data_IF_424067100033
#
_entry.id   IF_424067100033
#
_cell.length_a   1.000
_cell.length_b   1.000
_cell.length_c   1.000
_cell.angle_alpha   90.00
_cell.angle_beta   90.00
_cell.angle_gamma   90.00
#
_symmetry.space_group_name_H-M   'P 1'
#
loop_
_entity.id
_entity.type
_entity.pdbx_description
1 polymer ?
#
# COMPACT_ATOMS: atom_id res chain seq x y z
N UNK A 1 56.28 -79.85 27.47
CA UNK A 1 55.60 -78.66 27.11
C UNK A 1 54.23 -78.14 27.05
N UNK A 2 54.35 -77.23 27.89
CA UNK A 2 52.76 -76.19 28.23
C UNK A 2 52.70 -75.25 27.32
N UNK A 3 51.64 -74.63 26.45
CA UNK A 3 51.34 -73.87 26.11
C UNK A 3 51.17 -72.74 26.86
N UNK A 4 51.92 -71.37 25.78
CA UNK A 4 51.28 -70.19 27.00
C UNK A 4 50.05 -69.58 27.10
N UNK A 5 49.98 -68.46 28.15
CA UNK A 5 48.59 -68.03 28.34
C UNK A 5 48.14 -66.80 27.70
N UNK A 6 46.51 -66.89 27.18
CA UNK A 6 45.84 -65.72 26.49
C UNK A 6 46.41 -64.47 27.29
N UNK A 7 46.10 -63.44 26.71
CA UNK A 7 45.54 -62.04 27.13
C UNK A 7 44.63 -61.43 27.34
N UNK A 8 44.36 -60.51 27.97
CA UNK A 8 42.67 -60.27 27.83
C UNK A 8 42.55 -59.31 27.04
N UNK A 9 41.10 -59.53 26.92
CA UNK A 9 39.82 -58.62 26.30
C UNK A 9 40.15 -57.14 26.72
N UNK A 10 40.42 -55.91 25.57
CA UNK A 10 39.24 -54.71 25.63
C UNK A 10 38.04 -54.64 24.76
N UNK A 11 37.14 -54.68 25.49
CA UNK A 11 35.85 -54.28 25.02
C UNK A 11 35.74 -52.74 24.43
N UNK A 12 35.60 -52.73 23.34
CA UNK A 12 35.32 -51.63 22.25
C UNK A 12 33.63 -51.60 22.95
N UNK A 13 33.66 -50.34 23.28
CA UNK A 13 32.09 -49.72 22.76
C UNK A 13 32.05 -48.94 21.53
N UNK A 14 30.92 -49.32 20.82
CA UNK A 14 30.70 -48.48 19.47
C UNK A 14 29.91 -46.83 19.90
N UNK A 15 30.65 -46.19 19.30
CA UNK A 15 30.22 -44.92 19.21
C UNK A 15 28.66 -45.00 19.09
N UNK A 16 28.13 -44.15 19.30
CA UNK A 16 25.97 -43.85 19.52
C UNK A 16 26.30 -43.21 18.09
N UNK A 17 26.06 -43.23 16.65
CA UNK A 17 25.91 -43.09 15.21
C UNK A 17 24.98 -42.32 15.73
N UNK A 18 25.34 -41.08 16.23
CA UNK A 18 24.43 -40.17 16.50
C UNK A 18 23.20 -39.74 14.92
N UNK A 19 21.66 -39.66 15.57
CA UNK A 19 20.36 -39.12 14.82
C UNK A 19 21.05 -37.81 14.14
N UNK A 20 21.81 -37.86 12.95
CA UNK A 20 22.09 -36.84 12.07
C UNK A 20 20.25 -36.06 12.00
N UNK A 21 20.30 -34.97 12.25
CA UNK A 21 19.18 -33.83 12.73
C UNK A 21 19.61 -33.82 10.69
N UNK A 22 18.86 -34.81 10.50
CA UNK A 22 17.80 -34.39 8.58
C UNK A 22 17.87 -32.75 8.92
N UNK A 23 18.40 -31.76 8.45
CA UNK A 23 18.29 -30.38 7.83
C UNK A 23 16.66 -31.18 6.97
N UNK A 24 16.09 -30.16 7.51
CA UNK A 24 14.51 -30.76 6.58
C UNK A 24 14.43 -29.15 5.83
N UNK A 25 15.22 -29.93 4.35
CA UNK A 25 15.19 -29.11 3.19
C UNK A 25 13.56 -28.42 3.16
N UNK A 26 13.38 -27.13 3.36
CA UNK A 26 12.00 -26.31 3.30
C UNK A 26 11.76 -26.35 2.29
N UNK A 27 10.45 -27.15 2.09
CA UNK A 27 9.89 -27.07 0.50
C UNK A 27 9.91 -25.60 0.11
N UNK A 28 10.16 -25.38 -1.08
CA UNK A 28 9.90 -24.45 -2.01
C UNK A 28 8.46 -23.23 -1.38
N UNK A 29 8.00 -22.36 -0.79
CA UNK A 29 7.17 -21.60 -0.34
C UNK A 29 6.18 -21.40 -1.73
N UNK A 30 5.01 -22.19 -1.27
CA UNK A 30 3.67 -21.68 -1.96
C UNK A 30 3.06 -20.42 -1.15
N UNK A 31 3.32 -19.62 -0.87
CA UNK A 31 2.38 -18.27 -0.12
C UNK A 31 3.51 -17.80 -0.19
N UNK A 32 2.72 -16.21 -0.04
CA UNK A 32 3.58 -14.75 0.50
C UNK A 32 2.51 -14.19 1.56
N UNK A 33 3.70 -12.99 1.84
CA UNK A 33 3.14 -11.79 2.42
C UNK A 33 2.64 -10.59 2.61
N UNK A 34 1.60 -10.17 2.54
CA UNK A 34 1.25 -8.70 2.30
C UNK A 34 1.44 -8.13 3.80
N UNK A 35 2.23 -7.47 4.44
CA UNK A 35 2.12 -6.74 5.33
C UNK A 35 2.33 -4.96 5.21
N UNK A 36 0.86 -4.71 6.17
CA UNK A 36 0.94 -3.50 6.32
C UNK A 36 2.16 -2.78 7.34
N UNK A 37 2.30 -1.50 6.96
CA UNK A 37 3.56 -1.23 8.00
C UNK A 37 2.95 -0.30 8.94
N UNK A 38 1.90 0.94 9.19
CA UNK A 38 1.64 1.90 10.10
C UNK A 38 0.55 0.86 10.93
N UNK A 39 0.80 0.81 12.36
CA UNK A 39 -0.04 -0.37 13.07
C UNK A 39 0.52 -1.68 13.04
N UNK A 40 1.55 -1.86 12.21
CA UNK A 40 1.79 -3.31 12.09
C UNK A 40 2.91 -3.79 12.09
N UNK A 41 3.60 -2.88 11.72
CA UNK A 41 5.27 -2.83 12.00
C UNK A 41 5.39 -1.58 12.81
N UNK A 42 5.28 -0.85 12.68
CA UNK A 42 5.88 1.04 12.87
C UNK A 42 4.72 1.17 13.42
N UNK A 43 4.79 1.93 14.98
CA UNK A 43 3.69 3.29 15.26
C UNK A 43 4.74 4.48 15.09
N UNK A 44 4.20 5.50 14.16
CA UNK A 44 5.18 6.42 14.00
C UNK A 44 6.62 5.73 13.98
N UNK A 45 7.88 6.02 14.49
CA UNK A 45 8.96 6.15 13.91
C UNK A 45 9.23 5.02 14.90
N UNK A 46 8.56 4.41 16.02
CA UNK A 46 8.71 3.73 16.51
C UNK A 46 8.32 2.13 16.28
N UNK A 47 9.60 0.76 16.03
CA UNK A 47 9.00 -0.61 15.66
C UNK A 47 8.44 -1.17 16.67
N UNK A 48 7.19 -2.15 16.04
CA UNK A 48 6.49 -2.44 17.58
C UNK A 48 6.91 -4.11 17.59
N UNK A 49 7.59 -3.73 18.41
CA UNK A 49 8.77 -5.07 19.40
C UNK A 49 8.09 -6.39 18.78
N UNK A 50 6.42 -7.19 18.31
CA UNK A 50 6.07 -8.06 17.86
C UNK A 50 7.09 -8.23 16.12
N UNK A 51 6.78 -6.99 15.61
CA UNK A 51 7.28 -7.23 14.05
C UNK A 51 8.59 -7.94 14.28
N UNK A 52 9.95 -7.85 14.99
CA UNK A 52 11.03 -8.31 15.26
C UNK A 52 11.17 -9.46 15.41
N UNK A 53 10.24 -9.89 16.32
CA UNK A 53 9.66 -11.18 16.72
C UNK A 53 9.56 -12.40 15.49
N UNK A 54 8.15 -11.65 14.40
CA UNK A 54 7.94 -11.88 13.51
C UNK A 54 8.86 -12.35 12.28
N UNK A 55 9.78 -11.39 12.17
CA UNK A 55 10.84 -11.28 11.56
C UNK A 55 12.06 -12.08 11.45
N UNK A 56 12.28 -12.82 13.06
CA UNK A 56 12.98 -13.63 13.57
C UNK A 56 12.44 -14.81 12.84
N UNK A 57 11.63 -15.27 12.67
CA UNK A 57 10.82 -16.45 12.15
C UNK A 57 10.64 -16.32 10.49
N UNK A 58 10.59 -15.36 9.84
CA UNK A 58 10.68 -15.20 8.22
C UNK A 58 11.77 -15.12 7.75
N UNK A 59 12.96 -14.92 8.50
CA UNK A 59 14.28 -14.65 8.02
C UNK A 59 15.24 -16.33 8.80
N UNK A 60 15.75 -16.96 7.41
CA UNK A 60 16.90 -17.75 7.55
C UNK A 60 17.92 -17.18 8.68
N UNK A 61 18.89 -18.07 8.81
CA UNK A 61 20.59 -17.75 9.18
C UNK A 61 21.69 -16.79 8.54
N UNK A 62 21.07 -16.85 7.18
CA UNK A 62 21.52 -15.46 6.39
C UNK A 62 21.13 -14.44 6.59
N UNK A 63 19.94 -14.32 7.18
CA UNK A 63 19.05 -13.04 7.46
C UNK A 63 18.56 -12.92 5.99
N UNK A 64 18.35 -13.58 5.02
CA UNK A 64 17.61 -13.61 3.83
C UNK A 64 15.68 -14.36 4.12
N UNK A 65 14.58 -13.48 3.64
CA UNK A 65 13.68 -13.96 3.81
C UNK A 65 13.21 -15.48 3.30
N UNK A 66 12.22 -16.37 4.08
CA UNK A 66 12.06 -17.77 3.64
C UNK A 66 11.41 -17.71 2.87
N UNK A 67 9.85 -16.55 2.66
CA UNK A 67 9.16 -16.49 1.89
C UNK A 67 9.03 -15.60 1.22
N UNK A 68 8.63 -14.78 -0.13
CA UNK A 68 8.04 -13.78 -0.63
C UNK A 68 7.98 -13.19 0.42
N UNK A 69 7.75 -11.57 0.33
CA UNK A 69 7.03 -10.57 1.32
C UNK A 69 7.38 -9.64 0.88
N UNK A 70 5.85 -8.26 0.77
CA UNK A 70 5.76 -6.83 0.02
C UNK A 70 5.46 -6.55 1.51
N UNK A 71 5.44 -5.22 1.28
CA UNK A 71 5.34 -4.76 2.60
C UNK A 71 4.86 -2.91 1.97
N UNK A 72 3.20 -3.37 2.27
CA UNK A 72 1.97 -2.25 1.64
C UNK A 72 1.10 -1.34 2.67
N UNK A 73 1.52 -0.22 2.19
CA UNK A 73 1.23 0.92 2.84
C UNK A 73 0.81 1.94 2.12
N UNK A 74 -0.46 2.78 2.56
CA UNK A 74 -1.23 4.14 1.52
C UNK A 74 -0.16 5.33 1.74
N UNK A 75 1.03 5.62 2.53
CA UNK A 75 1.91 6.50 2.66
C UNK A 75 2.23 6.73 0.79
N UNK A 76 2.14 8.26 0.65
CA UNK A 76 2.20 8.62 -0.85
C UNK A 76 3.46 9.41 -0.68
N UNK A 77 3.85 10.21 0.46
CA UNK A 77 5.23 11.32 0.81
C UNK A 77 6.72 11.11 0.54
N UNK A 78 6.97 9.88 0.00
CA UNK A 78 8.19 9.14 0.09
C UNK A 78 8.55 8.19 -0.72
N UNK A 79 9.59 8.15 -1.33
CA UNK A 79 10.15 7.27 -2.26
C UNK A 79 10.10 5.84 -2.08
N UNK A 80 9.97 5.05 -2.69
CA UNK A 80 10.10 3.55 -2.88
C UNK A 80 11.33 3.15 -2.12
N UNK A 81 12.71 4.22 -2.97
CA UNK A 81 13.69 3.51 -1.80
C UNK A 81 14.11 4.17 -0.68
N UNK A 82 13.97 5.24 -0.52
CA UNK A 82 13.64 5.92 1.15
C UNK A 82 13.26 5.36 1.92
N UNK A 83 11.68 4.92 1.57
CA UNK A 83 10.82 3.80 2.48
C UNK A 83 11.79 2.43 2.49
N UNK A 84 12.20 1.70 1.78
CA UNK A 84 13.36 0.44 1.86
C UNK A 84 14.16 0.48 2.81
N UNK A 85 14.46 1.46 2.95
CA UNK A 85 16.02 2.27 3.44
C UNK A 85 15.50 2.27 5.07
N UNK A 86 14.58 3.07 5.08
CA UNK A 86 14.01 3.56 6.87
C UNK A 86 13.19 1.61 7.13
N UNK A 87 12.98 1.10 6.53
CA UNK A 87 12.01 -0.11 6.93
C UNK A 87 13.57 -1.39 7.42
N UNK A 88 14.43 -1.02 6.59
CA UNK A 88 15.73 -1.80 6.72
C UNK A 88 16.39 -1.35 7.98
N UNK A 89 16.44 -0.26 8.12
CA UNK A 89 17.28 0.51 9.51
C UNK A 89 16.46 0.27 10.91
N UNK A 90 15.23 0.01 10.41
CA UNK A 90 13.87 -0.41 11.74
C UNK A 90 13.90 -1.59 11.98
N UNK A 91 13.63 -2.56 10.68
CA UNK A 91 13.53 -4.19 10.92
C UNK A 91 15.18 -4.81 11.15
N UNK A 92 16.01 -4.11 10.96
CA UNK A 92 17.03 -5.17 11.09
C UNK A 92 18.26 -6.00 10.18
N UNK A 93 17.44 -5.99 9.00
CA UNK A 93 18.04 -6.92 7.72
C UNK A 93 17.44 -5.46 6.62
N UNK A 94 17.84 -6.31 5.51
CA UNK A 94 17.83 -5.17 4.35
C UNK A 94 16.63 -5.92 3.51
N UNK A 95 15.65 -4.67 3.18
CA UNK A 95 14.71 -4.31 2.72
C UNK A 95 14.70 -4.04 1.22
N UNK A 96 14.62 -5.01 0.19
CA UNK A 96 14.53 -3.98 -1.24
C UNK A 96 13.97 -3.35 -1.70
N UNK A 97 13.66 -2.39 -3.05
CA UNK A 97 12.50 -1.04 -2.77
C UNK A 97 11.38 -2.09 -3.63
N UNK A 98 12.09 -3.20 -4.22
CA UNK A 98 10.85 -3.51 -4.96
C UNK A 98 10.05 -4.49 -4.08
N UNK A 99 10.31 -4.67 -3.09
CA UNK A 99 9.76 -5.56 -1.48
C UNK A 99 8.32 -3.91 -0.67
N UNK A 100 8.43 -2.97 -1.20
CA UNK A 100 7.97 -1.70 -0.89
C UNK A 100 7.32 -1.19 -2.11
N UNK A 101 5.57 -1.05 -1.74
CA UNK A 101 4.50 -0.85 -2.59
C UNK A 101 3.75 0.76 -1.77
N UNK A 102 3.90 1.17 -2.17
CA UNK A 102 3.32 2.97 -1.73
C UNK A 102 1.96 2.59 -2.30
N UNK A 103 1.62 4.01 -1.91
CA UNK A 103 0.29 4.37 -2.66
C UNK A 103 -0.06 4.32 -4.11
N UNK A 104 1.17 4.88 -4.39
CA UNK A 104 1.28 5.35 -5.62
C UNK A 104 1.90 4.25 -6.46
N UNK A 105 2.37 3.07 -6.06
CA UNK A 105 3.40 2.14 -6.90
C UNK A 105 2.51 1.71 -8.06
N UNK A 106 1.13 0.95 -7.67
CA UNK A 106 0.45 0.53 -8.88
C UNK A 106 0.47 1.26 -9.56
N UNK A 107 0.32 2.51 -9.99
CA UNK A 107 0.43 3.58 -11.16
C UNK A 107 1.19 3.55 -12.38
N UNK A 108 2.42 2.85 -11.95
CA UNK A 108 3.60 1.75 -12.86
C UNK A 108 2.82 1.16 -13.98
N UNK A 109 1.38 0.95 -14.18
CA UNK A 109 0.20 -0.15 -14.62
C UNK A 109 -0.36 0.88 -15.46
N UNK A 110 -0.36 2.55 -15.39
CA UNK A 110 -1.04 3.23 -15.76
C UNK A 110 -0.30 4.14 -17.51
N UNK A 111 0.13 2.78 -17.88
CA UNK A 111 1.21 3.21 -19.24
C UNK A 111 0.63 4.10 -20.04
N UNK A 112 -0.80 4.12 -20.47
CA UNK A 112 -2.12 5.42 -21.75
C UNK A 112 -1.99 6.25 -21.00
N UNK A 113 -1.05 7.10 -19.73
CA UNK A 113 -1.33 8.34 -19.36
C UNK A 113 0.27 8.19 -18.99
N UNK A 114 1.52 7.79 -19.50
CA UNK A 114 2.58 8.65 -19.05
C UNK A 114 3.32 9.70 -20.10
N UNK A 115 2.93 9.16 -21.21
CA UNK A 115 3.14 10.33 -22.00
C UNK A 115 2.01 11.62 -22.39
N UNK A 116 1.20 11.63 -21.40
CA UNK A 116 0.32 12.85 -21.08
C UNK A 116 1.26 13.79 -20.65
N UNK A 117 0.09 15.09 -20.86
CA UNK A 117 1.09 16.41 -19.37
C UNK A 117 0.16 16.45 -18.31
N UNK A 118 0.39 15.78 -17.24
CA UNK A 118 0.04 15.48 -16.02
C UNK A 118 0.44 17.01 -15.37
N UNK A 119 -1.16 17.19 -14.63
CA UNK A 119 -1.17 18.35 -13.31
C UNK A 119 -0.90 17.14 -12.31
N UNK A 120 0.52 17.10 -11.30
CA UNK A 120 0.38 16.51 -10.14
C UNK A 120 0.42 17.33 -9.15
N UNK A 121 -0.21 16.31 -7.99
CA UNK A 121 -0.43 16.98 -6.52
C UNK A 121 -0.08 16.04 -5.62
N UNK A 122 0.24 17.03 -4.59
CA UNK A 122 0.56 15.91 -3.46
C UNK A 122 1.67 16.25 -2.17
N UNK A 123 2.58 15.54 -1.47
CA UNK A 123 4.07 15.96 -0.21
C UNK A 123 4.83 14.95 -0.78
N UNK A 124 5.73 15.50 -0.56
CA UNK A 124 7.30 14.91 -0.61
C UNK A 124 7.67 14.80 -2.21
N UNK A 125 8.64 14.14 -2.53
CA UNK A 125 9.71 14.11 -3.79
C UNK A 125 8.62 13.59 -5.01
N UNK A 126 7.76 14.44 -5.37
CA UNK A 126 6.09 15.13 -6.42
C UNK A 126 6.84 14.03 -7.59
N UNK A 127 7.67 14.98 -8.12
CA UNK A 127 8.30 14.50 -9.19
C UNK A 127 9.15 14.03 -10.00
N UNK A 128 10.22 12.94 -8.49
CA UNK A 128 10.88 11.98 -8.56
C UNK A 128 9.81 10.91 -8.77
N UNK A 129 9.17 10.89 -7.80
CA UNK A 129 7.65 9.87 -7.97
C UNK A 129 7.40 9.63 -9.03
N UNK A 130 6.85 10.41 -9.36
CA UNK A 130 5.69 10.45 -10.53
C UNK A 130 6.57 9.91 -12.03
N UNK A 131 8.12 10.01 -11.68
CA UNK A 131 9.03 9.98 -13.13
C UNK A 131 9.40 8.59 -12.56
N UNK A 132 9.78 8.32 -11.72
CA UNK A 132 9.68 6.58 -11.09
C UNK A 132 8.90 5.70 -11.59
N UNK A 133 7.50 6.05 -11.65
CA UNK A 133 6.38 5.59 -12.40
C UNK A 133 6.39 5.18 -13.47
N UNK A 134 6.86 6.39 -14.40
CA UNK A 134 7.05 6.23 -15.63
C UNK A 134 6.21 7.67 -16.06
N UNK A 135 5.87 8.43 -15.69
CA UNK A 135 5.13 10.07 -16.55
C UNK A 135 6.15 11.13 -16.55
N UNK A 136 5.75 10.88 -18.04
CA UNK A 136 7.35 12.28 -18.49
C UNK A 136 7.03 13.70 -18.67
N UNK A 137 5.40 13.78 -18.65
CA UNK A 137 5.54 15.32 -18.62
C UNK A 137 4.50 15.79 -17.75
N UNK A 138 5.26 16.39 -16.49
CA UNK A 138 5.04 16.55 -15.30
C UNK A 138 4.51 18.25 -15.57
N UNK A 139 3.24 18.97 -14.25
CA UNK A 139 3.24 20.12 -14.02
C UNK A 139 2.72 20.23 -12.37
N UNK A 140 3.43 20.96 -11.61
CA UNK A 140 3.56 20.97 -10.78
C UNK A 140 1.87 22.28 -10.26
N UNK A 141 1.25 21.62 -8.85
CA UNK A 141 0.34 22.83 -8.80
C UNK A 141 0.86 24.30 -8.53
N UNK A 142 2.31 24.63 -8.41
CA UNK A 142 2.87 26.10 -8.47
C UNK A 142 3.55 26.20 -9.25
N UNK A 143 4.03 25.39 -10.21
CA UNK A 143 4.31 25.88 -11.42
C UNK A 143 3.18 26.42 -12.36
N UNK A 144 1.84 25.79 -11.92
CA UNK A 144 0.56 26.09 -12.64
C UNK A 144 0.17 27.81 -11.92
N UNK A 145 0.18 27.13 -11.14
CA UNK A 145 0.12 28.93 -10.18
C UNK A 145 0.92 29.86 -10.45
N UNK A 146 2.62 29.52 -10.49
CA UNK A 146 2.96 30.58 -11.56
C UNK A 146 2.78 31.46 -12.58
N UNK A 147 2.01 30.40 -13.12
CA UNK A 147 1.89 30.48 -14.70
C UNK A 147 0.48 31.23 -14.91
N UNK A 148 -0.17 30.94 -13.77
CA UNK A 148 -1.75 31.73 -13.77
C UNK A 148 -1.84 32.29 -12.29
N UNK A 149 -0.99 33.17 -11.86
CA UNK A 149 -0.95 34.14 -10.69
C UNK A 149 -2.61 34.13 -9.99
N UNK A 150 -3.59 34.92 -11.19
CA UNK A 150 -4.84 35.32 -10.71
C UNK A 150 -5.60 34.35 -10.33
N UNK A 151 -5.26 33.07 -10.51
CA UNK A 151 -5.95 31.51 -10.47
C UNK A 151 -6.31 31.12 -8.81
N UNK A 152 -4.86 31.55 -8.11
CA UNK A 152 -4.55 31.37 -6.42
C UNK A 152 -5.47 32.57 -5.91
N UNK A 153 -6.83 33.24 -6.10
CA UNK A 153 -6.92 34.24 -5.46
C UNK A 153 -7.55 33.48 -4.02
N UNK A 154 -7.58 32.74 -3.30
CA UNK A 154 -7.95 31.95 -2.30
C UNK A 154 -6.77 32.05 -0.98
N UNK A 155 -5.71 31.71 -1.47
CA UNK A 155 -4.43 32.43 -0.09
C UNK A 155 -4.09 33.72 -0.79
N UNK A 156 -4.94 34.79 0.58
CA UNK A 156 -4.92 36.19 0.35
C UNK A 156 -3.27 36.87 0.64
N UNK A 157 -2.48 35.97 0.76
CA UNK A 157 -1.12 35.99 0.97
C UNK A 157 -0.28 36.29 -0.03
N UNK A 158 -0.50 35.34 -0.53
CA UNK A 158 0.06 35.11 -2.32
C UNK A 158 -0.50 35.81 -3.47
N UNK A 159 -1.65 36.52 -3.56
CA UNK A 159 -1.96 37.62 -4.56
C UNK A 159 -1.30 38.15 -4.89
N UNK A 160 -1.67 38.54 -6.13
CA UNK A 160 -0.13 39.50 -7.17
C UNK A 160 -0.85 40.87 -6.87
N UNK A 161 -0.01 42.03 -6.55
CA UNK A 161 -0.69 42.96 -6.49
C UNK A 161 -1.01 44.11 -7.67
N UNK A 162 -0.64 43.42 -9.03
CA UNK A 162 -0.85 43.82 -10.27
C UNK A 162 -1.46 42.48 -10.79
N UNK A 163 -1.86 42.58 -12.06
CA UNK A 163 -2.59 41.54 -12.98
C UNK A 163 -1.70 41.27 -13.78
N UNK A 164 -0.98 40.06 -13.57
CA UNK A 164 0.12 40.15 -14.75
C UNK A 164 -1.07 39.13 -16.07
N UNK A 165 -0.11 39.67 -17.74
CA UNK A 165 -0.80 39.09 -18.59
C UNK A 165 -0.76 37.65 -18.35
N UNK A 166 -1.92 36.50 -18.71
CA UNK A 166 -1.58 35.36 -18.69
C UNK A 166 -0.90 35.13 -19.89
N UNK A 167 0.08 33.75 -19.46
CA UNK A 167 1.28 33.37 -20.13
C UNK A 167 0.30 32.39 -21.66
N UNK A 168 0.54 33.04 -22.81
CA UNK A 168 -0.21 32.09 -23.87
C UNK A 168 0.34 30.76 -24.91
N UNK A 169 1.44 30.72 -24.37
CA UNK A 169 2.33 29.61 -24.36
C UNK A 169 2.22 28.21 -23.32
N UNK A 170 1.59 28.54 -22.07
CA UNK A 170 1.53 27.60 -21.05
C UNK A 170 0.85 26.19 -21.99
N UNK A 171 1.72 25.05 -21.95
CA UNK A 171 1.04 23.86 -22.65
C UNK A 171 -0.34 23.18 -21.93
N UNK A 172 -1.54 22.74 -22.61
CA UNK A 172 -2.26 22.47 -22.16
C UNK A 172 -2.04 20.80 -21.38
N UNK A 173 -2.95 20.87 -19.97
CA UNK A 173 -2.34 19.94 -18.86
C UNK A 173 -3.74 18.99 -19.65
N UNK A 174 -3.25 17.39 -19.61
CA UNK A 174 -4.10 16.36 -20.09
C UNK A 174 -4.72 15.51 -19.35
N UNK A 175 -4.19 15.55 -17.86
CA UNK A 175 -4.88 14.73 -16.79
C UNK A 175 -4.45 15.44 -15.57
N UNK A 176 -5.07 14.64 -14.59
CA UNK A 176 -4.75 15.08 -13.25
C UNK A 176 -4.18 13.86 -12.46
N UNK A 177 -3.35 14.14 -11.87
CA UNK A 177 -2.22 13.01 -11.27
C UNK A 177 -2.38 13.27 -9.19
N UNK A 178 -3.31 12.90 -8.83
CA UNK A 178 -3.09 12.93 -7.07
C UNK A 178 -2.50 11.73 -6.57
N UNK A 179 -1.28 12.08 -6.16
CA UNK A 179 0.20 11.32 -5.21
C UNK A 179 -0.27 11.12 -3.65
N UNK A 180 -0.95 11.94 -3.25
CA UNK A 180 -1.20 12.25 -1.27
C UNK A 180 -1.94 13.75 -1.59
N UNK A 181 -2.44 13.44 -0.27
CA UNK A 181 -2.68 15.25 -0.19
C UNK A 181 -1.87 16.22 0.08
N UNK A 182 -2.30 17.43 -0.77
CA UNK A 182 -1.43 18.52 -0.54
C UNK A 182 -1.24 19.22 0.55
N UNK A 183 -0.18 20.40 0.51
CA UNK A 183 -0.80 21.46 1.69
C UNK A 183 -1.43 22.95 0.68
N UNK A 184 -1.89 23.45 1.54
CA UNK A 184 -2.97 24.86 1.33
C UNK A 184 -3.89 24.09 -0.04
N UNK A 185 -5.02 23.33 0.69
CA UNK A 185 -5.96 22.53 0.00
C UNK A 185 -7.02 23.77 -0.40
N UNK A 186 -7.23 24.73 -0.31
CA UNK A 186 -8.08 25.73 -0.43
C UNK A 186 -7.24 26.36 -2.25
N UNK A 187 -5.75 26.00 -2.62
CA UNK A 187 -5.12 26.21 -3.90
C UNK A 187 -5.27 25.22 -4.53
N UNK A 188 -4.65 23.78 -4.34
CA UNK A 188 -4.79 22.84 -4.77
C UNK A 188 -6.41 22.13 -5.32
N UNK A 189 -7.55 22.29 -4.54
CA UNK A 189 -8.64 22.80 -5.02
C UNK A 189 -9.46 23.19 -6.07
N UNK A 190 -8.80 24.97 -5.81
CA UNK A 190 -8.89 25.92 -6.80
C UNK A 190 -8.41 25.17 -8.15
N UNK A 191 -7.21 24.90 -8.73
CA UNK A 191 -6.61 25.01 -9.51
C UNK A 191 -6.41 23.80 -9.86
N UNK A 192 -6.91 22.16 -9.06
CA UNK A 192 -7.53 21.59 -9.57
C UNK A 192 -8.39 21.44 -10.60
N UNK A 193 -9.61 21.91 -10.04
CA UNK A 193 -11.14 22.58 -10.49
C UNK A 193 -10.97 23.29 -11.78
N UNK A 194 -10.01 24.05 -11.39
CA UNK A 194 -10.17 25.14 -12.77
C UNK A 194 -9.52 24.21 -13.75
N UNK A 195 -8.51 23.45 -13.67
CA UNK A 195 -7.98 22.39 -14.73
C UNK A 195 -9.36 21.36 -15.36
N UNK A 196 -9.77 21.21 -14.23
CA UNK A 196 -10.85 20.07 -14.65
C UNK A 196 -11.70 20.90 -15.91
N UNK A 197 -12.48 21.93 -15.08
CA UNK A 197 -13.89 22.69 -15.88
C UNK A 197 -13.45 23.33 -17.12
N UNK A 198 -12.05 23.25 -17.60
CA UNK A 198 -11.38 23.97 -18.80
C UNK A 198 -10.77 23.16 -19.82
N UNK A 199 -10.96 22.03 -19.62
CA UNK A 199 -10.26 21.08 -19.95
C UNK A 199 -8.77 20.98 -20.59
N UNK A 200 -8.42 21.55 -19.38
CA UNK A 200 -6.61 21.59 -19.27
C UNK A 200 -6.07 22.89 -19.70
N UNK A 201 -6.83 23.72 -20.17
CA UNK A 201 -6.75 25.14 -20.20
C UNK A 201 -6.98 26.26 -19.29
N UNK A 202 -6.63 26.82 -17.70
CA UNK A 202 -7.17 26.97 -17.15
C UNK A 202 -7.67 28.90 -16.94
N UNK A 203 -6.32 29.47 -17.86
CA UNK A 203 -6.43 30.70 -18.80
C UNK A 203 -7.90 31.40 -19.49
N UNK A 204 -8.17 30.28 -19.91
CA UNK A 204 -9.70 30.47 -21.13
C UNK A 204 -10.76 31.10 -20.05
N UNK A 205 -11.72 31.46 -20.58
CA UNK A 205 -12.87 31.68 -19.63
C UNK A 205 -14.13 30.66 -19.18
N UNK A 206 -14.58 30.29 -18.15
CA UNK A 206 -15.87 29.01 -17.96
C UNK A 206 -16.49 28.93 -19.42
N UNK A 207 -16.17 27.72 -20.03
CA UNK A 207 -17.15 27.41 -21.54
C UNK A 207 -18.30 26.51 -20.10
N UNK A 208 -18.99 25.80 -21.24
CA UNK A 208 -19.38 24.27 -20.45
C UNK A 208 -18.44 23.12 -20.32
N UNK A 209 -18.38 23.41 -18.95
CA UNK A 209 -17.36 22.13 -18.32
C UNK A 209 -17.52 20.56 -18.96
N UNK A 210 -16.59 20.04 -19.66
CA UNK A 210 -16.73 19.11 -20.40
C UNK A 210 -16.89 17.85 -19.22
N UNK A 211 -17.86 16.98 -20.28
CA UNK A 211 -18.20 15.59 -19.27
C UNK A 211 -17.87 14.03 -20.34
N UNK A 212 -17.12 12.99 -19.58
CA UNK A 212 -16.14 13.16 -19.20
C UNK A 212 -15.06 14.53 -19.07
N UNK A 213 -14.81 14.80 -17.87
CA UNK A 213 -13.49 15.24 -17.91
C UNK A 213 -12.10 14.84 -17.67
N UNK A 214 -11.37 15.62 -18.02
CA UNK A 214 -9.88 15.22 -17.95
C UNK A 214 -9.13 14.16 -17.07
N UNK A 215 -9.08 12.90 -17.13
CA UNK A 215 -8.78 11.76 -16.54
C UNK A 215 -8.13 11.77 -15.15
N UNK A 216 -8.22 11.46 -14.24
CA UNK A 216 -7.99 12.05 -12.41
C UNK A 216 -7.25 10.43 -12.34
N UNK A 217 -6.13 10.54 -11.90
CA UNK A 217 -5.72 9.12 -11.15
C UNK A 217 -5.10 9.67 -9.53
N UNK A 218 -5.95 8.70 -8.63
CA UNK A 218 -5.47 9.54 -7.05
C UNK A 218 -4.92 7.68 -6.37
N UNK A 219 -3.97 8.17 -6.08
CA UNK A 219 -3.60 7.11 -5.29
C UNK A 219 -3.56 6.31 -3.78
N UNK A 220 -4.44 7.24 -3.17
CA UNK A 220 -4.56 6.95 -1.88
C UNK A 220 -5.99 7.39 -1.87
N UNK A 221 -6.60 6.61 -0.57
CA UNK A 221 -8.00 6.56 -0.39
C UNK A 221 -8.76 6.63 1.19
N UNK A 222 -7.65 6.42 1.74
CA UNK A 222 -7.84 6.66 3.36
C UNK A 222 -8.35 7.99 3.61
N UNK A 223 -9.51 8.18 4.30
CA UNK A 223 -10.11 9.14 5.14
C UNK A 223 -9.33 9.67 5.73
N UNK A 224 -9.08 8.91 6.82
CA UNK A 224 -8.30 9.13 8.20
C UNK A 224 -7.01 7.80 8.31
N UNK A 225 -5.94 8.36 9.06
CA UNK A 225 -4.78 7.54 9.07
C UNK A 225 -4.65 7.70 10.29
N UNK A 226 -3.37 7.08 11.10
CA UNK A 226 -2.83 7.09 12.29
C UNK A 226 -1.40 7.57 12.41
N UNK A 227 -1.84 8.56 13.33
CA UNK A 227 -0.48 9.07 13.55
C UNK A 227 -0.25 9.23 15.41
N UNK A 228 1.06 10.14 15.91
CA UNK A 228 1.32 10.05 16.93
C UNK A 228 0.14 10.35 17.81
N UNK A 229 -1.00 11.31 17.65
CA UNK A 229 -1.87 11.76 18.34
C UNK A 229 -2.93 10.50 18.55
N UNK A 230 -3.81 10.39 19.55
CA UNK A 230 -4.72 9.71 20.25
C UNK A 230 -5.68 9.56 19.26
N UNK A 231 -6.24 10.55 18.39
CA UNK A 231 -6.82 10.88 17.47
C UNK A 231 -6.78 10.82 16.05
N UNK A 232 -7.39 10.02 14.96
CA UNK A 232 -6.77 9.82 13.41
C UNK A 232 -7.00 11.38 12.61
N UNK A 233 -6.09 11.32 12.01
CA UNK A 233 -5.73 12.36 11.24
C UNK A 233 -6.14 12.55 9.86
N UNK A 234 -6.61 13.24 9.09
CA UNK A 234 -7.00 13.43 7.65
C UNK A 234 -6.14 12.61 6.67
N UNK A 235 -6.31 11.81 6.07
CA UNK A 235 -5.48 11.47 4.96
C UNK A 235 -6.35 12.02 3.62
N UNK A 236 -5.76 11.43 2.85
CA UNK A 236 -5.57 11.46 1.14
C UNK A 236 -7.32 11.82 0.56
N UNK A 237 -8.17 10.92 1.35
CA UNK A 237 -9.41 10.62 0.73
C UNK A 237 -10.33 11.77 1.40
N UNK A 238 -9.81 12.49 2.52
CA UNK A 238 -10.75 13.27 2.71
C UNK A 238 -10.19 14.78 1.87
N UNK A 239 -9.37 14.93 1.25
CA UNK A 239 -9.14 15.92 -0.16
C UNK A 239 -9.73 15.53 -1.24
N UNK A 240 -10.08 13.44 -1.65
CA UNK A 240 -10.68 13.64 -2.38
C UNK A 240 -12.08 14.05 -2.40
N UNK A 241 -12.51 13.72 -1.00
CA UNK A 241 -14.15 14.20 -1.01
C UNK A 241 -14.33 15.49 -1.07
N UNK A 242 -13.38 16.35 -0.52
CA UNK A 242 -13.74 17.49 -0.71
C UNK A 242 -13.67 18.33 -2.53
N UNK A 243 -12.89 17.72 -2.37
CA UNK A 243 -12.85 17.91 -4.42
C UNK A 243 -13.85 17.58 -5.07
N UNK A 244 -14.71 16.50 -4.97
CA UNK A 244 -15.71 15.20 -5.34
C UNK A 244 -16.48 16.45 -4.88
N UNK A 245 -16.59 17.17 -3.97
CA UNK A 245 -17.86 17.42 -3.22
C UNK A 245 -17.90 19.14 -4.09
N UNK A 246 -17.04 19.72 -4.35
CA UNK A 246 -16.94 20.98 -5.16
C UNK A 246 -17.03 20.74 -6.50
N UNK A 247 -16.49 19.74 -6.97
CA UNK A 247 -16.90 19.64 -8.71
C UNK A 247 -18.20 19.35 -8.63
N UNK A 248 -19.40 18.12 -7.71
CA UNK A 248 -20.47 17.94 -8.34
C UNK A 248 -21.74 19.62 -7.74
N UNK A 249 -20.91 20.46 -7.31
CA UNK A 249 -21.49 21.45 -6.71
C UNK A 249 -21.62 22.80 -7.83
N UNK A 250 -20.41 22.82 -8.42
CA UNK A 250 -20.16 23.02 -9.38
C UNK A 250 -20.80 22.72 -10.82
N UNK A 251 -20.65 21.24 -11.23
CA UNK A 251 -21.34 21.13 -12.67
C UNK A 251 -22.57 20.31 -12.52
N UNK A 252 -23.14 19.85 -11.29
CA UNK A 252 -24.10 18.74 -11.28
C UNK A 252 -24.21 17.79 -11.38
N UNK A 253 -22.29 17.01 -11.74
CA UNK A 253 -22.09 15.81 -12.30
C UNK A 253 -21.39 15.58 -10.89
N UNK A 254 -20.72 13.92 -11.22
CA UNK A 254 -20.12 13.09 -10.21
C UNK A 254 -18.15 13.56 -10.98
N UNK A 255 -17.19 13.50 -10.09
CA UNK A 255 -15.98 13.45 -10.84
C UNK A 255 -15.89 11.90 -10.52
N UNK A 256 -15.10 11.93 -12.31
CA UNK A 256 -14.81 10.50 -12.28
C UNK A 256 -13.28 10.04 -11.96
N UNK A 257 -13.09 8.66 -11.43
CA UNK A 257 -11.17 8.76 -11.70
C UNK A 257 -11.22 7.35 -12.58
N UNK A 258 -10.40 7.63 -13.59
CA UNK A 258 -9.87 6.80 -14.61
C UNK A 258 -8.70 5.88 -14.06
N UNK A 259 -8.65 5.85 -12.51
CA UNK A 259 -7.49 4.88 -11.59
C UNK A 259 -7.64 5.51 -10.29
N UNK A 260 -8.01 4.05 -8.95
CA UNK A 260 -7.79 5.16 -8.07
C UNK A 260 -6.79 3.20 -7.57
N UNK A 261 -5.51 3.80 -6.76
CA UNK A 261 -4.87 2.97 -6.44
C UNK A 261 -4.86 3.33 -4.58
N UNK A 262 -3.79 2.69 -4.35
CA UNK A 262 -3.64 2.26 -2.43
C UNK A 262 -4.69 1.07 -2.10
N UNK A 263 -4.53 0.52 -1.33
CA UNK A 263 -5.67 -0.14 -0.38
C UNK A 263 -6.75 1.31 -0.24
N UNK A 264 -8.29 0.23 -0.57
CA UNK A 264 -8.22 -1.35 -0.58
C UNK A 264 -8.50 -1.84 -2.21
N UNK A 265 -8.09 -0.76 -3.22
CA UNK A 265 -7.98 -1.06 -4.36
C UNK A 265 -7.11 -2.45 -4.39
N UNK A 266 -8.18 -2.69 -6.33
CA UNK A 266 -7.75 -3.96 -5.97
C UNK A 266 -6.50 -4.00 -7.30
N UNK A 267 -6.05 -3.11 -7.86
CA UNK A 267 -5.05 -2.88 -8.32
C UNK A 267 -3.65 -3.08 -7.86
N UNK A 268 -3.63 -2.34 -6.01
CA UNK A 268 -2.71 -2.90 -5.12
C UNK A 268 -2.37 -4.14 -5.26
N UNK A 269 -3.21 -4.93 -4.83
CA UNK A 269 -3.29 -6.42 -4.42
C UNK A 269 -2.58 -7.34 -5.86
N UNK A 270 -3.42 -6.78 -7.04
CA UNK A 270 -2.69 -7.58 -8.28
C UNK A 270 -1.11 -7.23 -8.58
N UNK A 271 -0.63 -5.68 -8.24
CA UNK A 271 0.42 -5.62 -8.70
C UNK A 271 1.18 -6.19 -7.02
N UNK A 272 1.01 -6.29 -6.37
CA UNK A 272 1.41 -7.05 -5.27
C UNK A 272 1.58 -8.36 -5.54
N UNK A 273 0.88 -9.08 -5.80
CA UNK A 273 0.91 -10.86 -6.00
C UNK A 273 2.41 -10.60 -7.29
N UNK A 274 2.23 -10.07 -8.46
CA UNK A 274 3.52 -10.06 -9.56
C UNK A 274 4.27 -9.37 -9.11
N UNK A 275 4.99 -8.73 -7.65
CA UNK A 275 5.78 -8.80 -7.05
C UNK A 275 5.97 -9.90 -5.97
N UNK A 276 5.21 -10.59 -5.79
CA UNK A 276 5.56 -11.63 -4.75
C UNK A 276 6.45 -12.90 -5.78
N UNK A 277 5.58 -13.05 -7.21
CA UNK A 277 5.74 -13.82 -8.41
C UNK A 277 7.31 -13.50 -8.44
N UNK A 278 7.68 -12.60 -8.92
CA UNK A 278 8.97 -11.87 -9.15
C UNK A 278 10.18 -12.22 -8.23
N UNK A 279 10.19 -12.53 -6.90
CA UNK A 279 10.42 -12.62 -6.14
C UNK A 279 11.02 -14.04 -5.91
N UNK A 280 9.91 -14.96 -6.19
CA UNK A 280 9.62 -16.02 -6.09
C UNK A 280 10.88 -16.80 -7.44
N UNK A 281 10.30 -15.92 -8.52
CA UNK A 281 11.66 -16.59 -9.27
C UNK A 281 12.47 -15.82 -9.52
N UNK A 282 13.17 -15.02 -8.92
CA UNK A 282 14.66 -14.48 -8.49
C UNK A 282 15.31 -15.82 -7.60
N UNK A 283 14.41 -16.10 -6.67
CA UNK A 283 15.06 -17.09 -5.45
C UNK A 283 15.33 -18.77 -6.36
N UNK A 284 14.56 -18.59 -7.23
CA UNK A 284 14.30 -19.75 -8.07
C UNK A 284 13.48 -21.00 -7.27
N UNK A 285 12.47 -20.31 -6.76
CA UNK A 285 11.41 -20.95 -5.75
C UNK A 285 9.76 -21.22 -7.19
N UNK A 286 10.49 -22.44 -7.47
CA UNK A 286 9.59 -22.76 -9.10
C UNK A 286 8.22 -23.11 -8.73
N UNK A 287 7.67 -23.34 -7.13
CA UNK A 287 6.51 -23.39 -7.45
C UNK A 287 5.43 -22.35 -6.99
N UNK A 288 4.03 -22.26 -7.65
CA UNK A 288 3.45 -20.83 -7.64
C UNK A 288 3.10 -20.50 -6.44
N UNK A 289 3.16 -19.42 -6.01
CA UNK A 289 2.32 -18.97 -5.13
C UNK A 289 0.65 -18.99 -4.81
N UNK A 290 0.00 -19.82 -4.36
CA UNK A 290 -1.38 -20.01 -4.61
C UNK A 290 -1.76 -19.27 -3.41
N UNK A 291 -1.42 -19.10 -2.13
CA UNK A 291 -1.87 -18.19 -0.82
C UNK A 291 -1.32 -16.97 -0.75
N UNK A 292 -1.85 -16.22 -0.23
CA UNK A 292 -1.82 -15.12 -0.03
C UNK A 292 -2.78 -14.27 1.41
N UNK A 293 -1.18 -13.82 2.11
CA UNK A 293 -1.55 -13.52 3.54
C UNK A 293 -1.95 -11.74 3.83
N UNK A 294 -3.02 -11.23 3.56
CA UNK A 294 -3.04 -9.54 4.25
C UNK A 294 -2.69 -9.19 5.38
N UNK A 295 -2.17 -8.80 6.07
CA UNK A 295 -1.92 -8.42 7.60
C UNK A 295 -2.07 -6.81 7.69
N UNK A 296 -2.80 -6.62 8.00
CA UNK A 296 -3.26 -5.17 8.40
C UNK A 296 -4.18 -4.90 9.94
N UNK A 297 -3.87 -3.39 10.06
CA UNK A 297 -4.24 -3.00 10.75
C UNK A 297 -6.01 -2.07 11.01
N UNK A 298 -6.49 -2.26 9.96
CA UNK A 298 -7.23 -1.09 9.41
C UNK A 298 -8.76 -1.95 8.63
N UNK A 299 -9.51 -2.22 9.14
CA UNK A 299 -10.53 -3.09 8.30
C UNK A 299 -11.23 -2.29 7.30
N UNK A 300 -11.25 -1.11 7.00
CA UNK A 300 -11.59 -0.36 5.85
C UNK A 300 -10.67 -0.54 4.81
N UNK A 301 -9.44 -1.00 5.09
CA UNK A 301 -8.47 -0.05 3.91
C UNK A 301 -7.94 -2.21 3.73
N UNK A 302 -7.38 -2.57 4.63
CA UNK A 302 -6.43 -4.01 4.26
C UNK A 302 -7.17 -5.01 4.21
N UNK A 303 -8.43 -5.00 5.45
CA UNK A 303 -9.22 -6.39 5.37
C UNK A 303 -10.37 -6.52 4.34
N UNK A 304 -11.06 -5.20 4.08
CA UNK A 304 -11.49 -4.79 2.78
C UNK A 304 -10.93 -4.92 1.46
N UNK A 305 -9.52 -4.37 1.62
CA UNK A 305 -8.85 -4.86 0.22
C UNK A 305 -8.65 -6.46 0.02
N UNK A 306 -8.44 -6.83 0.91
CA UNK A 306 -7.88 -8.70 0.81
C UNK A 306 -8.70 -9.49 0.81
N UNK A 307 -9.87 -9.24 1.50
CA UNK A 307 -11.26 -9.64 0.54
C UNK A 307 -11.73 -9.61 -0.45
N UNK A 308 -11.97 -8.32 -0.98
CA UNK A 308 -12.42 -7.78 -2.56
C UNK A 308 -11.33 -8.53 -3.19
N UNK A 309 -10.03 -8.74 -2.95
CA UNK A 309 -8.88 -9.66 -3.82
C UNK A 309 -9.71 -10.79 -3.89
N UNK A 310 -9.34 -11.35 -2.80
CA UNK A 310 -10.05 -12.89 -2.58
C UNK A 310 -11.22 -13.22 -3.54
N UNK A 311 -12.11 -12.36 -3.32
CA UNK A 311 -13.60 -12.31 -4.08
C UNK A 311 -13.26 -12.88 -5.46
N UNK A 312 -12.17 -12.11 -5.90
CA UNK A 312 -11.56 -11.99 -7.40
C UNK A 312 -10.76 -13.06 -7.78
N UNK A 313 -10.22 -13.45 -7.14
CA UNK A 313 -9.63 -14.79 -7.31
C UNK A 313 -10.65 -15.35 -7.06
N UNK A 314 -11.94 -16.04 -6.85
CA UNK A 314 -12.70 -16.72 -6.87
C UNK A 314 -13.39 -16.57 -8.50
N UNK A 315 -13.41 -15.79 -9.11
CA UNK A 315 -14.19 -15.02 -10.17
C UNK A 315 -13.32 -15.03 -11.49
N UNK A 316 -11.98 -15.37 -11.44
CA UNK A 316 -10.89 -14.87 -12.53
C UNK A 316 -10.06 -16.27 -12.04
N UNK A 317 -9.51 -17.02 -13.61
CA UNK A 317 -8.68 -17.93 -13.51
C UNK A 317 -6.91 -17.49 -13.82
N UNK A 318 -7.62 -16.16 -14.16
CA UNK A 318 -5.76 -15.34 -14.29
C UNK A 318 -5.02 -15.57 -12.88
N UNK A 319 -3.70 -15.34 -12.82
CA UNK A 319 -3.04 -15.54 -11.58
C UNK A 319 -2.29 -17.02 -11.55
N UNK A 320 -1.79 -16.95 -10.47
CA UNK A 320 -1.09 -18.04 -9.56
C UNK A 320 -1.70 -17.97 -8.27
N UNK A 321 -2.21 -17.07 -7.20
CA UNK A 321 -3.06 -17.25 -6.63
C UNK A 321 -4.11 -17.46 -6.52
N UNK A 322 -4.74 -18.38 -5.67
CA UNK A 322 -6.20 -18.61 -5.93
C UNK A 322 -6.81 -18.54 -4.07
N UNK A 323 -6.33 -17.70 -3.15
CA UNK A 323 -6.98 -17.35 -1.90
C UNK A 323 -5.88 -15.82 -1.36
N UNK A 324 -6.78 -15.35 -0.67
CA UNK A 324 -6.58 -14.20 -0.28
C UNK A 324 -6.82 -14.47 0.99
N UNK A 325 -5.93 -14.02 2.37
CA UNK A 325 -6.91 -14.16 3.76
C UNK A 325 -6.61 -12.80 4.21
N UNK A 326 -7.56 -12.06 4.72
CA UNK A 326 -7.23 -10.79 5.68
C UNK A 326 -6.64 -11.98 7.25
N UNK A 327 -5.98 -10.50 7.59
CA UNK A 327 -5.64 -11.06 9.25
C UNK A 327 -5.04 -10.00 9.75
N UNK A 328 -6.28 -9.42 10.76
CA UNK A 328 -6.30 -8.16 11.11
C UNK A 328 -5.57 -8.12 12.53
N UNK A 329 -4.82 -7.32 12.79
CA UNK A 329 -3.75 -7.35 14.25
C UNK A 329 -4.60 -5.87 14.37
N UNK A 330 -4.00 -6.20 16.28
CA UNK A 330 -5.09 -5.16 17.09
C UNK A 330 -3.77 -4.10 17.70
N UNK A 331 -3.06 -4.08 16.59
CA UNK A 331 -1.74 -3.14 17.28
C UNK A 331 -1.93 -1.44 16.44
N UNK A 332 -3.05 -1.62 15.56
CA UNK A 332 -3.36 0.14 14.88
C UNK A 332 -4.51 0.70 15.55
N UNK A 333 -5.48 1.24 14.34
CA UNK A 333 -6.56 1.61 14.14
C UNK A 333 -7.50 0.92 14.67
N UNK A 334 -7.36 -0.66 14.59
CA UNK A 334 -8.53 -1.67 15.31
C UNK A 334 -7.45 -1.87 16.28
N UNK A 335 -8.50 -1.63 17.98
CA UNK A 335 -7.85 -2.10 18.73
C UNK A 335 -8.81 -2.95 19.85
N UNK A 336 -7.50 -3.54 20.89
CA UNK A 336 -8.72 -4.33 22.38
C UNK A 336 -10.12 -4.25 22.34
N UNK A 337 -10.41 -2.91 22.63
CA UNK A 337 -11.85 -2.41 22.79
C UNK A 337 -12.71 -1.97 21.88
N UNK A 338 -12.32 -2.55 20.94
CA UNK A 338 -13.49 -2.83 19.66
C UNK A 338 -14.52 -3.85 20.41
N UNK A 339 -15.61 -3.23 20.06
CA UNK A 339 -16.81 -4.49 20.32
C UNK A 339 -16.45 -6.02 19.03
N UNK A 340 -16.53 -7.04 19.80
CA UNK A 340 -16.27 -8.31 18.95
C UNK A 340 -16.29 -8.05 17.33
N UNK A 341 -15.16 -9.23 16.96
CA UNK A 341 -14.62 -9.14 15.77
C UNK A 341 -16.12 -10.21 14.73
N UNK A 342 -17.26 -10.20 15.42
CA UNK A 342 -17.90 -10.92 14.72
C UNK A 342 -19.15 -9.64 13.81
N UNK A 343 -18.76 -8.74 14.58
CA UNK A 343 -19.84 -7.55 13.73
C UNK A 343 -19.34 -6.23 14.04
N UNK A 344 -18.07 -5.40 13.37
CA UNK A 344 -17.40 -4.36 13.70
C UNK A 344 -19.06 -3.46 14.70
N UNK A 345 -18.20 -2.79 15.59
CA UNK A 345 -19.49 -1.44 15.86
C UNK A 345 -19.40 -0.65 14.67
N UNK A 346 -18.57 -0.53 14.01
CA UNK A 346 -18.71 -0.26 12.30
C UNK A 346 -20.20 -1.00 11.56
N UNK A 347 -20.49 -1.99 12.00
CA UNK A 347 -21.50 -2.61 11.53
C UNK A 347 -22.92 -2.70 11.80
N UNK A 348 -23.12 -1.90 13.22
CA UNK A 348 -24.47 -1.39 13.86
C UNK A 348 -25.31 -0.66 12.58
N UNK A 349 -26.29 -0.96 12.60
CA UNK A 349 -27.01 -0.28 11.28
C UNK A 349 -27.07 1.00 11.88
N UNK A 350 -26.24 1.91 10.63
CA UNK A 350 -26.50 2.99 11.15
C UNK A 350 -24.55 3.87 11.43
N UNK A 351 -23.83 3.25 11.49
CA UNK A 351 -22.18 3.71 11.36
C UNK A 351 -21.91 4.10 10.22
N UNK A 352 -21.31 5.15 10.38
CA UNK A 352 -20.87 5.97 8.40
C UNK A 352 -19.40 5.15 8.22
N UNK A 353 -19.84 4.95 6.67
CA UNK A 353 -18.86 4.31 5.72
C UNK A 353 -17.71 5.00 5.88
N UNK A 354 -17.05 4.87 5.96
CA UNK A 354 -15.38 6.35 5.73
C UNK A 354 -15.11 5.24 4.10
N UNK A 355 -15.26 4.37 3.53
CA UNK A 355 -14.40 3.96 2.53
C UNK A 355 -14.90 4.83 1.21
N UNK A 356 -13.77 5.13 0.49
CA UNK A 356 -13.94 5.82 -0.83
C UNK A 356 -15.35 5.32 -1.73
N UNK A 357 -16.30 6.16 -2.00
CA UNK A 357 -17.57 5.67 -2.81
C UNK A 357 -17.19 4.85 -3.71
N UNK A 358 -16.38 4.84 -4.47
CA UNK A 358 -16.13 4.12 -5.83
C UNK A 358 -15.98 2.53 -5.38
N UNK A 359 -15.62 2.16 -4.05
CA UNK A 359 -15.54 1.24 -3.54
C UNK A 359 -16.85 0.31 -2.92
N UNK A 360 -17.80 1.19 -2.61
CA UNK A 360 -19.01 1.06 -1.82
C UNK A 360 -18.84 0.20 -0.72
N UNK A 361 -20.32 0.06 -0.04
CA UNK A 361 -20.18 -0.26 1.41
C UNK A 361 -20.28 -2.19 1.11
N UNK A 362 -19.61 -2.68 1.62
CA UNK A 362 -19.45 -4.16 1.80
C UNK A 362 -19.58 -4.51 3.23
N UNK A 363 -20.64 -4.72 4.00
CA UNK A 363 -20.23 -5.53 5.59
C UNK A 363 -19.34 -6.37 5.58
N UNK A 364 -19.76 -7.38 4.57
CA UNK A 364 -19.23 -8.96 4.53
C UNK A 364 -17.61 -8.68 4.51
N UNK A 365 -17.28 -7.63 3.73
CA UNK A 365 -15.67 -7.32 3.35
C UNK A 365 -15.19 -6.33 4.66
N UNK A 366 -15.41 -6.21 5.52
CA UNK A 366 -15.20 -5.65 6.56
C UNK A 366 -14.75 -6.94 7.59
N UNK A 367 -15.19 -8.35 7.74
CA UNK A 367 -15.03 -9.62 8.58
C UNK A 367 -13.39 -9.96 7.56
N UNK A 368 -12.79 -10.12 8.64
CA UNK A 368 -11.54 -10.65 8.85
C UNK A 368 -11.69 -12.03 8.69
N UNK A 369 -10.49 -12.71 8.29
CA UNK A 369 -10.63 -13.91 8.02
C UNK A 369 -9.99 -14.65 9.46
N UNK A 370 -8.95 -13.48 9.87
CA UNK A 370 -8.11 -13.71 11.35
C UNK A 370 -8.43 -12.39 11.99
N UNK A 371 -9.08 -12.66 13.46
CA UNK A 371 -7.99 -11.77 14.14
C UNK A 371 -7.06 -12.10 15.65
N UNK A 372 -6.16 -11.43 15.20
CA UNK A 372 -4.59 -11.66 16.33
C UNK A 372 -4.35 -10.79 17.29
N UNK A 373 -3.31 -10.70 17.76
CA UNK A 373 -2.93 -9.74 19.03
C UNK A 373 -2.07 -8.63 18.20
N UNK A 374 -0.80 -9.64 16.87
CA UNK A 374 -0.13 -8.76 17.02
C UNK A 374 0.46 -9.30 15.39
N UNK A 375 1.37 -9.11 14.78
CA UNK A 375 2.40 -9.21 13.58
C UNK A 375 2.69 -10.99 13.84
N UNK A 376 3.62 -11.02 15.57
CA UNK A 376 4.23 -11.85 15.45
C UNK A 376 2.90 -13.35 15.67
N UNK A 377 2.10 -13.22 16.40
CA UNK A 377 0.76 -14.16 16.31
C UNK A 377 0.36 -14.61 15.08
N UNK A 378 0.45 -13.15 13.84
CA UNK A 378 0.04 -13.40 12.50
C UNK A 378 0.89 -14.29 11.73
N UNK A 379 2.34 -14.44 12.01
CA UNK A 379 3.09 -15.22 11.12
C UNK A 379 3.21 -16.36 11.71
N UNK A 380 2.98 -16.70 12.99
CA UNK A 380 2.49 -18.43 13.74
C UNK A 380 1.45 -18.49 13.12
N UNK A 381 0.55 -17.90 12.80
CA UNK A 381 -0.61 -18.75 12.62
C UNK A 381 -0.07 -18.96 11.29
N UNK A 382 0.09 -18.10 10.23
CA UNK A 382 0.28 -19.04 8.72
C UNK A 382 1.22 -19.79 8.45
N UNK A 383 2.62 -19.78 9.17
CA UNK A 383 3.14 -21.02 9.20
C UNK A 383 2.54 -22.15 9.78
N UNK A 384 1.77 -22.40 10.38
CA UNK A 384 1.13 -23.00 10.62
C UNK A 384 0.07 -23.81 9.88
N UNK A 385 -0.75 -23.11 9.43
CA UNK A 385 -1.80 -22.95 8.15
C UNK A 385 -0.91 -23.93 6.80
N UNK A 386 0.17 -23.11 6.53
CA UNK A 386 1.16 -23.87 5.90
C UNK A 386 2.01 -25.08 5.90
N UNK A 387 1.60 -25.66 7.20
CA UNK A 387 2.24 -27.04 7.66
C UNK A 387 3.83 -26.80 7.95
N UNK A 388 4.04 -25.46 7.88
CA UNK A 388 5.98 -25.25 8.33
C UNK A 388 5.77 -25.16 9.93
N UNK A 389 7.91 -24.96 10.25
CA UNK A 389 7.89 -25.34 11.62
C UNK A 389 8.00 -23.82 11.96
N UNK A 390 7.39 -24.03 13.32
CA UNK A 390 7.48 -22.39 14.21
C UNK A 390 8.73 -21.76 14.42
#
# INVERSE_FOLDING_TARGET
MRPPPTPPHPATSLPDLGRSRLLSVQSPPTFGLLLDIDGVLVRGHQVIPAAQEAFRRLLDPQGQLRVPVVFVTNAGNISQCSKAEELSAQLGFQVEPDQVILSHSPMKLFSQHHDRRMLVSGQGPLVENARALGFKHLVTVDELRAAFPVLDMVDLQRRPKTTPLPRSDFPAIEGVLLLGEPVRWETSLQLITDVLLSDGNPGTGLATAPYPHLPVLASNTDLLWMAEAKMPRFGHGTFLLCLEAIYRKLTGRELCYSGLTGKPSLLTYRYAEGLLARQAARRGWAAPIRSLYAVGDNPMSDVYGANLFHQHLQTQQEGAARSCASILVCTGVYGPQAPSPTVPALASEGSPFHGHRDFGFRPELLQAAHVVSDLHEAVQLVLRKEGWAL
#
